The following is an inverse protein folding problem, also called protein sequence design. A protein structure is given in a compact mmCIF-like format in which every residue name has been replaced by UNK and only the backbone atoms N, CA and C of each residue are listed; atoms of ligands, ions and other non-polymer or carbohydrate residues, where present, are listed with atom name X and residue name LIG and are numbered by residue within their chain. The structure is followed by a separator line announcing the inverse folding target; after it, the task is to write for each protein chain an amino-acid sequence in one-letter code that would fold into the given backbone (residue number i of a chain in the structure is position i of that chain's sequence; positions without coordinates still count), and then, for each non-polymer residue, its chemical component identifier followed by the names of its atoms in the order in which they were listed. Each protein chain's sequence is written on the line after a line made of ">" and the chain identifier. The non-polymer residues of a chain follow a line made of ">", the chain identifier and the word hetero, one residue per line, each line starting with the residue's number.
data_IF_202946279397
#
_entry.id   IF_202946279397
#
_cell.length_a   1.000
_cell.length_b   1.000
_cell.length_c   1.000
_cell.angle_alpha   90.00
_cell.angle_beta   90.00
_cell.angle_gamma   90.00
#
_symmetry.space_group_name_H-M   'P 1'
#
loop_
_entity.id
_entity.type
_entity.pdbx_description
1 polymer ?
#
# COMPACT_ATOMS: atom_id res chain seq x y z
N UNK A 1 8.74 -3.34 17.68
CA UNK A 1 7.61 -2.53 18.00
C UNK A 1 6.59 -3.14 16.77
N UNK A 2 5.66 -4.38 16.69
CA UNK A 2 4.95 -4.67 16.39
C UNK A 2 3.97 -3.39 15.99
N UNK A 3 4.02 -3.04 15.00
CA UNK A 3 2.97 -2.10 14.00
C UNK A 3 1.76 -2.73 14.30
N UNK A 4 0.80 -2.50 14.12
CA UNK A 4 -0.81 -3.03 13.75
C UNK A 4 -1.03 -2.87 12.47
N UNK A 5 -0.53 -5.09 12.40
CA UNK A 5 -0.45 -5.30 11.00
C UNK A 5 -2.12 -4.72 10.90
N UNK A 6 -2.33 -4.07 9.66
CA UNK A 6 -4.05 -4.10 8.84
C UNK A 6 -4.47 -5.35 8.35
N UNK A 7 -5.81 -5.62 8.66
CA UNK A 7 -6.53 -6.42 7.76
C UNK A 7 -5.86 -6.50 5.94
N UNK A 8 -5.64 -5.73 5.89
CA UNK A 8 -5.32 -5.41 4.08
C UNK A 8 -4.19 -5.54 4.04
N UNK A 9 -3.32 -5.82 5.14
CA UNK A 9 -1.90 -6.27 4.92
C UNK A 9 -1.69 -8.00 4.62
N UNK A 10 -2.72 -8.09 5.90
CA UNK A 10 -2.86 -9.61 5.79
C UNK A 10 -3.27 -10.41 4.56
N UNK A 11 -4.16 -9.90 3.52
CA UNK A 11 -4.59 -9.98 2.70
C UNK A 11 -3.75 -9.87 1.08
N UNK A 12 -2.80 -8.59 1.41
CA UNK A 12 -1.96 -8.59 0.49
C UNK A 12 -0.78 -9.63 0.23
N UNK A 13 -0.21 -10.16 1.80
CA UNK A 13 0.43 -11.16 1.87
C UNK A 13 0.01 -12.52 1.21
N UNK A 14 -1.44 -12.97 1.72
CA UNK A 14 -2.04 -13.95 1.09
C UNK A 14 -2.38 -14.30 -0.32
N UNK A 15 -2.15 -12.84 -1.13
CA UNK A 15 -2.66 -13.19 -2.69
C UNK A 15 -0.83 -13.11 -2.99
N UNK A 16 -0.16 -12.34 -2.37
CA UNK A 16 1.46 -12.50 -2.91
C UNK A 16 1.95 -14.07 -3.10
N UNK A 17 1.62 -14.51 -1.47
CA UNK A 17 2.33 -16.23 -1.20
C UNK A 17 0.95 -17.13 -2.55
N UNK A 18 0.41 -16.87 -2.40
CA UNK A 18 -0.22 -17.26 -3.74
C UNK A 18 -0.09 -17.99 -4.87
N UNK A 19 0.40 -15.98 -5.27
CA UNK A 19 1.00 -16.24 -6.80
C UNK A 19 2.10 -16.78 -6.55
N UNK A 20 2.98 -16.45 -6.03
CA UNK A 20 4.21 -17.13 -5.99
C UNK A 20 4.49 -18.54 -5.80
N UNK A 21 4.04 -19.58 -4.70
CA UNK A 21 3.81 -20.59 -4.40
C UNK A 21 2.74 -21.54 -4.70
N UNK A 22 1.61 -20.91 -5.37
CA UNK A 22 0.18 -21.27 -5.37
C UNK A 22 -0.92 -21.51 -4.61
N UNK A 23 -0.11 -21.82 -3.16
CA UNK A 23 -0.94 -21.98 -2.02
C UNK A 23 -0.32 -20.97 -1.18
N UNK A 24 -1.21 -21.20 0.17
CA UNK A 24 -0.76 -19.97 0.95
C UNK A 24 -1.19 -20.76 2.80
N UNK A 25 -0.10 -21.16 3.43
CA UNK A 25 -0.11 -21.77 4.86
C UNK A 25 0.15 -20.17 6.19
N UNK A 26 -0.21 -20.75 7.07
CA UNK A 26 -0.35 -19.80 8.26
C UNK A 26 1.18 -19.71 8.37
N UNK A 27 2.29 -20.42 8.61
CA UNK A 27 3.49 -20.59 8.50
C UNK A 27 4.20 -19.47 7.65
N UNK A 28 3.86 -19.39 6.08
CA UNK A 28 4.50 -18.59 5.00
C UNK A 28 3.85 -17.13 5.66
N UNK A 29 2.59 -16.72 5.91
CA UNK A 29 2.01 -15.61 6.32
C UNK A 29 3.14 -15.03 7.19
N UNK A 30 3.32 -15.97 8.41
CA UNK A 30 3.86 -15.47 9.79
C UNK A 30 5.30 -15.20 9.34
N UNK A 31 6.00 -15.90 8.26
CA UNK A 31 7.61 -15.55 8.00
C UNK A 31 7.59 -14.67 7.37
N UNK A 32 6.47 -14.23 6.37
CA UNK A 32 6.48 -12.73 5.42
C UNK A 32 6.54 -11.81 6.01
N UNK A 33 5.70 -11.67 7.16
CA UNK A 33 4.81 -10.40 7.53
C UNK A 33 5.87 -10.23 9.34
N UNK A 34 6.94 -11.33 9.50
CA UNK A 34 7.67 -10.92 10.65
C UNK A 34 7.14 -11.60 11.83
N UNK A 35 5.46 -11.73 12.07
CA UNK A 35 4.97 -11.96 13.12
C UNK A 35 4.48 -13.37 13.52
N UNK A 36 4.27 -13.15 14.82
CA UNK A 36 4.08 -14.83 15.49
C UNK A 36 2.57 -15.49 14.63
N UNK A 37 2.79 -16.92 15.09
CA UNK A 37 1.59 -17.90 14.32
C UNK A 37 0.59 -17.74 14.99
N UNK A 38 -0.04 -17.49 16.03
CA UNK A 38 -0.80 -16.89 16.69
C UNK A 38 -1.60 -15.71 16.37
N UNK A 39 -1.06 -14.54 16.22
CA UNK A 39 -1.27 -13.64 15.49
C UNK A 39 -1.66 -13.46 14.31
N UNK A 40 -0.90 -14.47 13.48
CA UNK A 40 -1.86 -14.96 12.15
C UNK A 40 -3.30 -15.75 12.48
N UNK A 41 -3.71 -16.81 12.84
CA UNK A 41 -4.44 -17.46 13.41
C UNK A 41 -5.71 -16.45 13.78
N UNK A 42 -5.91 -15.58 14.52
CA UNK A 42 -6.43 -14.45 15.08
C UNK A 42 -6.67 -13.64 14.15
N UNK A 43 -5.60 -13.01 12.86
CA UNK A 43 -6.30 -12.27 12.17
C UNK A 43 -6.90 -13.06 10.92
N UNK A 44 -6.97 -14.49 10.54
CA UNK A 44 -7.57 -15.21 9.96
C UNK A 44 -8.67 -15.71 9.88
N UNK A 45 -9.21 -15.57 11.83
CA UNK A 45 -10.50 -15.79 12.19
C UNK A 45 -11.04 -14.54 11.94
N UNK A 46 -10.16 -13.04 11.57
CA UNK A 46 -11.02 -11.73 11.74
C UNK A 46 -11.33 -11.66 10.26
N UNK A 47 -10.80 -12.33 9.31
CA UNK A 47 -11.35 -11.92 7.68
C UNK A 47 -11.95 -13.19 7.18
N UNK A 48 -11.88 -14.46 8.13
CA UNK A 48 -13.06 -15.24 7.72
C UNK A 48 -14.32 -14.82 8.09
N UNK A 49 -14.83 -14.32 9.62
CA UNK A 49 -15.98 -13.69 10.14
C UNK A 49 -16.22 -12.58 8.92
N UNK A 50 -15.79 -11.93 8.52
CA UNK A 50 -15.93 -10.63 7.18
C UNK A 50 -16.23 -11.45 6.06
N UNK A 51 -15.93 -12.81 5.85
CA UNK A 51 -16.00 -13.38 4.43
C UNK A 51 -14.82 -12.95 3.49
N UNK A 52 -13.70 -12.42 4.13
CA UNK A 52 -12.28 -12.22 2.94
C UNK A 52 -11.81 -13.33 2.98
N UNK A 53 -11.78 -13.90 3.46
CA UNK A 53 -10.70 -15.31 3.53
C UNK A 53 -11.10 -16.62 4.43
N UNK A 54 -10.97 -17.88 3.51
CA UNK A 54 -11.04 -19.14 4.25
C UNK A 54 -10.38 -20.12 4.68
N UNK A 55 -10.58 -21.11 5.48
CA UNK A 55 -9.17 -22.17 5.30
C UNK A 55 -9.55 -23.67 5.38
N UNK A 56 -9.31 -24.10 4.33
CA UNK A 56 -9.63 -25.19 3.28
C UNK A 56 -8.10 -26.05 4.19
N UNK A 57 -8.71 -27.11 5.41
CA UNK A 57 -7.48 -27.90 5.49
C UNK A 57 -5.95 -27.19 6.27
N UNK A 58 -4.97 -26.73 5.95
CA UNK A 58 -3.95 -26.13 5.68
C UNK A 58 -3.70 -25.23 5.29
N UNK A 59 -4.55 -24.70 4.04
CA UNK A 59 -4.61 -23.46 2.77
C UNK A 59 -5.37 -22.83 2.77
N UNK A 60 -4.48 -21.37 2.89
CA UNK A 60 -5.48 -20.01 3.57
C UNK A 60 -6.00 -19.50 1.87
N UNK A 61 -6.94 -19.21 1.44
CA UNK A 61 -7.93 -19.05 0.22
C UNK A 61 -8.31 -17.36 1.09
N UNK A 62 -8.32 -16.73 -0.27
CA UNK A 62 -8.91 -15.49 -0.32
C UNK A 62 -10.71 -15.54 -1.08
N UNK A 63 -11.67 -15.08 -0.61
CA UNK A 63 -12.89 -15.12 -0.56
C UNK A 63 -13.00 -14.25 -2.53
N UNK A 64 -13.74 -14.31 -3.33
CA UNK A 64 -13.63 -12.51 -4.09
C UNK A 64 -13.70 -11.54 -3.99
N UNK A 65 -14.40 -10.92 -2.49
CA UNK A 65 -14.65 -9.84 -2.25
C UNK A 65 -12.84 -9.81 -1.40
N UNK A 66 -12.67 -10.43 -0.91
CA UNK A 66 -10.66 -10.66 -0.03
C UNK A 66 -10.07 -10.22 -1.41
N UNK A 67 -10.16 -11.31 -2.72
CA UNK A 67 -9.03 -11.00 -3.39
C UNK A 67 -9.26 -9.35 -3.86
N UNK A 68 -10.04 -9.40 -4.54
CA UNK A 68 -10.78 -7.33 -4.57
C UNK A 68 -9.90 -6.74 -3.79
N UNK A 69 -10.07 -6.65 -2.30
CA UNK A 69 -9.57 -6.09 -1.26
C UNK A 69 -7.58 -5.91 -1.46
N UNK A 70 -7.25 -7.42 -1.96
CA UNK A 70 -6.13 -7.77 -1.82
C UNK A 70 -5.25 -7.14 -3.09
N UNK A 71 -5.97 -7.15 -4.57
CA UNK A 71 -5.80 -6.52 -5.34
C UNK A 71 -5.13 -4.73 -5.08
N UNK A 72 -6.29 -4.59 -4.45
CA UNK A 72 -6.45 -2.60 -4.44
C UNK A 72 -5.65 -2.39 -3.70
N UNK A 73 -5.39 -3.18 -2.36
CA UNK A 73 -3.42 -2.44 -1.56
C UNK A 73 -2.43 -3.02 -2.63
N UNK A 74 -2.39 -4.22 -2.76
CA UNK A 74 -1.12 -4.63 -3.84
C UNK A 74 -1.07 -3.74 -4.98
N UNK A 75 -2.36 -3.08 -5.75
CA UNK A 75 -1.98 -1.61 -6.47
C UNK A 75 -1.46 -0.33 -5.71
N UNK A 76 -1.86 0.03 -4.84
CA UNK A 76 -1.35 1.30 -3.88
C UNK A 76 0.00 1.34 -3.59
N UNK A 77 0.42 -0.41 -3.23
CA UNK A 77 1.40 -0.49 -2.40
C UNK A 77 2.86 -0.09 -3.81
N UNK A 78 2.05 -0.87 -4.87
CA UNK A 78 3.16 -1.04 -5.84
C UNK A 78 3.15 0.55 -6.71
N UNK A 79 2.41 1.38 -6.91
CA UNK A 79 2.41 2.81 -7.00
C UNK A 79 3.40 3.42 -6.48
N UNK A 80 2.73 3.48 -4.78
CA UNK A 80 3.85 4.46 -4.44
C UNK A 80 5.41 3.75 -3.71
N UNK A 81 5.37 2.65 -4.29
CA UNK A 81 6.69 1.90 -4.07
C UNK A 81 7.75 2.63 -5.52
N UNK A 82 6.90 2.64 -6.86
CA UNK A 82 7.22 2.87 -7.92
C UNK A 82 8.01 4.16 -8.03
N UNK A 83 6.97 5.51 -7.35
CA UNK A 83 6.97 6.53 -7.14
C UNK A 83 8.16 6.81 -6.46
N UNK A 84 8.59 6.44 -5.15
CA UNK A 84 9.49 6.57 -4.30
C UNK A 84 11.01 6.24 -4.63
N UNK A 85 10.79 5.17 -5.85
CA UNK A 85 12.32 4.40 -6.51
C UNK A 85 12.32 5.33 -7.81
N UNK A 86 11.42 6.02 -8.37
CA UNK A 86 11.83 6.99 -9.45
C UNK A 86 11.85 8.29 -8.84
N UNK A 87 11.96 8.36 -7.81
CA UNK A 87 12.49 9.68 -7.07
C UNK A 87 13.76 9.51 -6.56
N UNK A 88 14.61 8.61 -6.37
CA UNK A 88 16.03 8.64 -5.93
C UNK A 88 15.93 7.29 -4.53
N UNK A 89 14.94 7.03 -4.32
CA UNK A 89 14.83 6.39 -2.69
C UNK A 89 15.44 4.81 -3.15
N UNK A 90 15.95 4.43 -2.20
CA UNK A 90 16.45 2.90 -2.31
C UNK A 90 15.21 1.55 -2.33
N UNK A 91 15.26 0.50 -3.02
CA UNK A 91 14.14 -0.32 -3.09
C UNK A 91 13.49 -0.86 -1.89
N UNK A 92 14.21 -0.90 -0.65
CA UNK A 92 14.34 -1.08 0.65
C UNK A 92 13.36 -0.23 1.73
N UNK A 93 13.68 0.99 1.55
CA UNK A 93 13.41 1.88 1.77
C UNK A 93 11.50 2.53 1.34
N UNK A 94 11.98 2.71 0.23
CA UNK A 94 10.47 2.66 -0.65
C UNK A 94 9.53 1.80 -0.55
N UNK A 95 9.54 0.60 -0.53
CA UNK A 95 8.87 -0.94 -0.23
C UNK A 95 8.55 -0.68 1.23
N UNK A 96 9.04 -0.31 2.35
CA UNK A 96 8.27 0.23 3.76
C UNK A 96 7.95 0.95 3.62
N UNK A 97 8.36 2.59 3.18
CA UNK A 97 7.39 3.95 3.57
C UNK A 97 6.16 3.50 2.51
N UNK A 98 5.92 3.07 0.96
CA UNK A 98 4.70 2.99 0.25
C UNK A 98 3.69 1.93 1.46
N UNK A 99 4.04 0.74 2.08
CA UNK A 99 3.26 0.22 2.80
C UNK A 99 2.45 1.04 3.59
N UNK A 100 3.52 2.21 3.82
CA UNK A 100 2.34 3.27 5.10
C UNK A 100 1.60 3.75 4.92
N UNK A 101 2.40 4.71 3.24
CA UNK A 101 1.52 5.29 2.80
C UNK A 101 -0.10 4.93 2.02
N UNK A 102 0.14 3.57 1.74
CA UNK A 102 -0.84 3.25 0.83
C UNK A 102 -2.26 3.36 2.01
N UNK A 103 -1.88 3.16 3.38
CA UNK A 103 -2.83 3.36 4.53
C UNK A 103 -3.67 4.75 4.65
N UNK A 104 -2.57 5.79 4.97
CA UNK A 104 -2.78 7.34 4.60
C UNK A 104 -3.81 7.83 3.06
N UNK A 105 -4.05 7.22 2.33
CA UNK A 105 -4.58 8.05 1.15
C UNK A 105 -6.12 7.52 1.15
N UNK A 106 -7.01 7.67 1.30
CA UNK A 106 -8.14 7.22 0.65
C UNK A 106 -8.20 6.83 -0.58
N UNK A 107 -9.50 5.90 -1.27
CA UNK A 107 -9.47 5.36 -2.59
C UNK A 107 -9.67 6.35 -2.85
N UNK A 108 -11.00 7.39 -3.02
CA UNK A 108 -10.73 8.59 -3.84
C UNK A 108 -9.64 8.74 -4.41
N UNK A 109 -8.80 9.59 -3.36
CA UNK A 109 -7.42 10.37 -3.63
C UNK A 109 -6.40 9.84 -4.47
N UNK A 110 -6.84 7.88 -3.98
CA UNK A 110 -5.19 7.34 -4.70
C UNK A 110 -5.94 7.33 -5.99
N UNK A 111 -7.26 7.03 -6.62
CA UNK A 111 -7.96 6.97 -7.86
C UNK A 111 -7.63 8.16 -8.63
N UNK A 112 -7.81 9.30 -7.41
CA UNK A 112 -6.93 10.62 -8.58
C UNK A 112 -6.13 10.91 -8.77
N UNK A 113 -4.93 10.36 -8.11
CA UNK A 113 -3.23 10.50 -7.86
C UNK A 113 -2.61 9.72 -8.80
N UNK A 114 -3.57 8.76 -9.38
CA UNK A 114 -3.06 7.35 -10.51
C UNK A 114 -2.76 8.53 -11.51
N UNK A 115 -1.87 8.56 -12.57
CA UNK A 115 -1.86 8.95 -14.02
C UNK A 115 -3.25 8.39 -14.71
N UNK A 116 -3.91 8.70 -15.74
CA UNK A 116 -4.94 8.19 -16.74
C UNK A 116 -4.02 7.35 -17.55
N UNK A 117 -3.83 5.99 -16.84
CA UNK A 117 -3.15 4.89 -18.00
C UNK A 117 -3.65 5.49 -19.57
N UNK A 118 -3.23 5.93 -20.28
CA UNK A 118 -2.77 5.59 -21.61
C UNK A 118 -4.04 6.39 -22.98
N UNK A 119 -4.67 7.35 -22.62
CA UNK A 119 -5.57 7.77 -23.94
C UNK A 119 -5.40 9.83 -23.46
N UNK A 120 -5.30 10.50 -22.93
CA UNK A 120 -5.18 11.79 -23.16
C UNK A 120 -3.46 13.18 -22.09
N UNK A 121 -2.72 12.69 -22.62
CA UNK A 121 -1.61 13.21 -22.52
C UNK A 121 -1.68 14.37 -22.82
N UNK A 122 -2.59 14.84 -23.81
CA UNK A 122 -3.19 16.39 -24.84
C UNK A 122 -4.42 16.88 -23.98
N UNK A 123 -5.06 16.29 -23.10
CA UNK A 123 -5.58 17.07 -22.00
C UNK A 123 -5.56 17.66 -20.89
N UNK A 124 -4.32 16.90 -20.26
CA UNK A 124 -3.39 17.38 -18.97
C UNK A 124 -2.58 18.73 -18.95
N UNK A 125 -2.48 18.94 -20.65
CA UNK A 125 -1.44 20.08 -20.64
C UNK A 125 -2.46 21.47 -20.29
N UNK A 126 -3.53 21.50 -21.15
CA UNK A 126 -4.48 22.46 -20.93
C UNK A 126 -5.02 23.43 -19.87
N UNK A 127 -5.13 22.53 -18.54
CA UNK A 127 -5.46 22.96 -17.35
C UNK A 127 -4.33 23.01 -16.03
N UNK A 128 -3.21 23.17 -16.22
CA UNK A 128 -2.24 23.48 -15.07
C UNK A 128 -1.71 25.17 -15.28
N UNK A 129 -2.95 25.98 -14.87
CA UNK A 129 -2.56 26.88 -14.48
C UNK A 129 -2.92 27.10 -12.83
N UNK A 130 -2.74 26.15 -11.92
CA UNK A 130 -3.14 26.45 -10.89
C UNK A 130 -1.84 26.64 -10.06
N UNK A 131 -2.03 27.72 -9.33
CA UNK A 131 -1.27 28.42 -8.57
C UNK A 131 -0.63 27.45 -7.72
N UNK A 132 0.93 27.55 -7.85
CA UNK A 132 1.69 26.16 -7.05
C UNK A 132 1.23 26.49 -5.79
N UNK A 133 0.93 25.85 -4.94
CA UNK A 133 1.50 25.54 -3.57
C UNK A 133 2.80 25.86 -2.82
N UNK A 134 2.66 27.09 -2.56
CA UNK A 134 3.92 27.45 -2.09
C UNK A 134 4.13 27.02 -0.82
N UNK A 135 5.04 26.31 0.00
CA UNK A 135 5.38 25.70 1.30
C UNK A 135 5.69 27.10 1.65
N UNK A 136 4.97 27.38 3.22
CA UNK A 136 5.48 28.59 3.73
C UNK A 136 6.35 28.75 4.57
N UNK A 137 7.97 27.57 4.11
CA UNK A 137 9.01 27.85 4.48
C UNK A 137 9.61 28.75 3.42
N UNK A 138 8.91 28.88 2.63
CA UNK A 138 9.67 30.06 1.53
C UNK A 138 10.25 31.28 1.56
N UNK A 139 9.26 31.69 2.47
CA UNK A 139 9.08 33.08 2.76
C UNK A 139 9.91 33.66 3.77
N UNK A 140 10.67 32.67 4.67
CA UNK A 140 11.86 33.01 5.61
C UNK A 140 12.64 34.54 5.17
N UNK A 141 11.71 35.27 5.26
CA UNK A 141 12.90 36.52 5.10
C UNK A 141 14.20 36.69 6.17
N UNK A 142 15.08 36.33 5.69
CA UNK A 142 16.93 36.13 6.45
C UNK A 142 16.66 38.13 6.21
N UNK A 143 16.50 38.76 7.87
CA UNK A 143 17.05 39.87 8.30
C UNK A 143 18.42 39.37 8.46
N UNK A 144 19.14 40.32 7.70
CA UNK A 144 20.33 40.22 7.70
C UNK A 144 20.45 41.50 8.75
N UNK A 145 20.55 41.46 9.78
CA UNK A 145 20.99 41.92 10.41
C UNK A 145 22.84 41.72 11.00
N UNK A 146 23.35 42.72 10.09
CA UNK A 146 24.72 42.97 10.22
C UNK A 146 25.21 44.05 11.60
N UNK A 147 25.59 43.37 12.46
CA UNK A 147 26.06 44.56 12.97
C UNK A 147 27.73 43.67 13.69
#
# INVERSE_FOLDING_TARGET
>A
MGGRESSEDYLEAILVIRRLRGSCRNVDIAERMGVAKPSVTKALGNLARRGLAEVVGRDVRLTEEGGRLAEATLDKHRFFERLLVESGVDAETASAEACRMEHCLSEDSYRRSRPISGADETRAMAGKRRAACRPDWATGSVSDTAH
#
